data_IF_025441264483
#
_entry.id   IF_025441264483
#
_cell.length_a   1.000
_cell.length_b   1.000
_cell.length_c   1.000
_cell.angle_alpha   90.00
_cell.angle_beta   90.00
_cell.angle_gamma   90.00
#
_symmetry.space_group_name_H-M   'P 1'
#
loop_
_entity.id
_entity.type
_entity.pdbx_description
1 polymer ?
#
# COMPACT_ATOMS: atom_id res chain seq x y z
N UNK A 1 6.29 9.41 -12.14
CA UNK A 1 5.71 9.02 -10.67
C UNK A 1 5.54 9.61 -10.08
N UNK A 2 4.20 10.90 -9.57
CA UNK A 2 4.63 11.41 -8.35
C UNK A 2 3.59 10.92 -7.35
N UNK A 3 4.33 10.77 -6.39
CA UNK A 3 3.65 10.34 -4.95
C UNK A 3 3.17 11.03 -4.22
N UNK A 4 2.23 11.76 -3.61
CA UNK A 4 1.94 12.65 -2.67
C UNK A 4 1.75 11.59 -1.25
N UNK A 5 2.65 10.96 -0.64
CA UNK A 5 2.33 10.86 0.79
C UNK A 5 3.09 11.80 1.62
N UNK A 6 1.62 12.87 2.48
CA UNK A 6 1.92 14.07 3.02
C UNK A 6 2.45 13.00 4.78
N UNK A 7 3.60 12.57 4.96
CA UNK A 7 3.85 11.92 6.36
C UNK A 7 4.17 13.30 7.01
N UNK A 8 4.37 14.50 6.62
CA UNK A 8 5.03 15.70 7.55
C UNK A 8 3.85 16.66 8.19
N UNK A 9 2.82 16.20 7.74
CA UNK A 9 1.22 16.49 8.41
C UNK A 9 1.52 16.06 10.26
N UNK A 10 2.15 15.02 10.08
CA UNK A 10 1.72 14.21 11.42
C UNK A 10 3.06 14.87 12.80
N UNK A 11 3.85 15.75 12.54
CA UNK A 11 4.80 16.29 13.53
C UNK A 11 6.03 15.56 13.97
N UNK A 12 6.63 15.86 15.38
CA UNK A 12 7.84 15.07 15.40
C UNK A 12 7.84 13.48 15.78
N UNK A 13 7.02 12.85 15.84
CA UNK A 13 6.04 11.65 16.45
C UNK A 13 6.22 10.65 15.29
N UNK A 14 6.97 10.74 14.44
CA UNK A 14 6.95 10.07 13.07
C UNK A 14 7.24 8.64 13.35
N UNK A 15 8.03 8.27 14.39
CA UNK A 15 8.62 6.99 14.92
C UNK A 15 7.80 6.09 16.04
N UNK A 16 6.79 7.00 16.64
CA UNK A 16 5.96 6.68 17.39
C UNK A 16 4.76 6.07 17.20
N UNK A 17 4.32 6.18 16.17
CA UNK A 17 3.01 5.92 15.08
C UNK A 17 3.06 4.96 14.18
N UNK A 18 2.22 4.08 14.29
CA UNK A 18 2.21 2.94 12.91
C UNK A 18 1.26 4.03 11.80
N UNK A 19 1.22 3.64 10.63
CA UNK A 19 0.74 4.07 9.62
C UNK A 19 -0.39 2.32 8.76
N UNK A 20 -1.34 3.40 7.87
CA UNK A 20 -1.63 2.60 6.86
C UNK A 20 -1.62 3.19 6.10
N UNK A 21 -1.04 3.54 4.85
CA UNK A 21 -0.51 4.09 3.50
C UNK A 21 -1.78 3.46 2.79
N UNK A 22 -2.83 4.46 2.25
CA UNK A 22 -3.95 3.74 1.66
C UNK A 22 -3.54 4.47 0.19
N UNK A 23 -2.92 3.69 -0.76
CA UNK A 23 -2.53 3.56 -2.39
C UNK A 23 -3.90 3.48 -3.13
N UNK A 24 -3.74 4.70 -4.00
CA UNK A 24 -4.49 4.47 -5.04
C UNK A 24 -4.32 5.59 -6.71
N UNK A 25 -4.50 5.16 -7.78
CA UNK A 25 -5.15 3.79 -8.23
C UNK A 25 -4.65 2.93 -7.86
N UNK A 26 -5.32 1.87 -8.05
CA UNK A 26 -4.18 -0.06 -7.93
C UNK A 26 -4.11 -0.31 -9.38
N UNK A 27 -4.53 0.49 -10.58
CA UNK A 27 -4.03 -0.38 -11.83
C UNK A 27 -4.27 -1.58 -12.09
N UNK A 28 -3.70 -2.39 -13.16
CA UNK A 28 -3.90 -3.73 -13.31
C UNK A 28 -3.06 -4.29 -12.06
N UNK A 29 -1.64 -3.98 -11.78
CA UNK A 29 -0.91 -4.68 -10.82
C UNK A 29 -0.16 -3.95 -9.85
N UNK A 30 -0.23 -2.39 -9.98
CA UNK A 30 -0.20 -1.58 -8.70
C UNK A 30 1.33 -1.03 -8.76
N UNK A 31 1.99 -0.83 -10.33
CA UNK A 31 3.30 -0.89 -10.43
C UNK A 31 4.06 0.40 -9.42
N UNK A 32 3.30 1.44 -9.09
CA UNK A 32 3.00 2.60 -8.30
C UNK A 32 3.83 2.21 -6.88
N UNK A 33 3.14 1.42 -6.48
CA UNK A 33 3.32 1.06 -5.16
C UNK A 33 4.50 -0.39 -4.81
N UNK A 34 5.01 -1.36 -6.17
CA UNK A 34 5.91 -1.65 -6.08
C UNK A 34 6.86 -0.81 -6.18
N UNK A 35 7.04 0.09 -7.02
CA UNK A 35 8.68 0.90 -7.54
C UNK A 35 8.82 1.89 -6.23
N UNK A 36 7.47 2.46 -5.30
CA UNK A 36 7.98 3.66 -4.38
C UNK A 36 8.05 3.07 -3.09
N UNK A 37 7.40 1.53 -2.62
CA UNK A 37 7.55 0.85 -1.05
C UNK A 37 7.88 -0.48 -1.36
N UNK A 38 7.62 -0.94 -2.44
CA UNK A 38 8.51 -2.98 -2.12
C UNK A 38 10.07 -2.33 -2.86
N UNK A 39 10.47 -1.40 -3.18
CA UNK A 39 11.98 -1.37 -3.99
C UNK A 39 12.56 -0.16 -3.09
N UNK A 40 13.92 -0.01 -3.54
CA UNK A 40 14.54 1.06 -3.01
C UNK A 40 14.66 2.29 -3.93
N UNK A 41 14.23 2.01 -4.66
CA UNK A 41 14.53 2.92 -6.06
C UNK A 41 13.69 4.60 -6.11
N UNK A 42 12.95 4.56 -4.97
CA UNK A 42 12.50 6.10 -5.12
C UNK A 42 13.31 6.79 -3.02
N UNK A 43 14.35 6.35 -3.11
CA UNK A 43 15.01 6.53 -1.57
C UNK A 43 14.09 7.25 -0.57
N UNK A 44 13.11 6.05 -0.24
CA UNK A 44 11.95 6.11 0.57
C UNK A 44 12.64 6.19 1.95
N UNK A 45 13.84 5.30 2.31
CA UNK A 45 14.14 5.39 3.68
C UNK A 45 15.19 6.72 4.07
N UNK A 46 15.99 7.46 3.27
CA UNK A 46 16.22 8.39 3.03
C UNK A 46 14.65 10.23 3.22
N UNK A 47 13.96 9.62 2.73
CA UNK A 47 12.79 10.42 2.56
C UNK A 47 11.79 10.40 4.22
N UNK A 48 12.04 9.10 4.10
CA UNK A 48 11.26 8.44 5.84
C UNK A 48 11.81 7.57 6.34
N UNK A 49 13.48 8.25 7.43
CA UNK A 49 13.64 7.83 7.94
C UNK A 49 13.09 6.95 9.28
N UNK A 50 13.60 5.81 10.01
CA UNK A 50 13.13 5.31 10.79
C UNK A 50 11.18 4.57 10.73
N UNK A 51 10.66 4.92 9.33
CA UNK A 51 9.22 3.88 8.98
C UNK A 51 9.64 2.43 7.91
N UNK A 52 9.42 2.17 8.73
CA UNK A 52 9.26 0.53 7.75
C UNK A 52 8.27 0.13 7.41
N UNK A 53 8.26 -0.08 5.83
CA UNK A 53 6.75 -0.19 5.00
C UNK A 53 6.99 -1.87 4.59
N UNK A 54 5.34 -2.24 4.90
CA UNK A 54 5.08 -3.51 4.49
C UNK A 54 4.25 -3.58 3.41
N UNK A 55 4.41 -3.95 2.26
CA UNK A 55 3.51 -3.91 1.07
C UNK A 55 2.31 -5.60 1.66
N UNK A 56 0.79 -4.63 1.37
CA UNK A 56 -0.03 -5.63 1.44
C UNK A 56 -0.39 -6.11 -0.24
N UNK A 57 -0.44 -7.76 0.16
CA UNK A 57 -0.68 -8.34 -1.22
C UNK A 57 -1.67 -9.50 -1.41
N UNK A 58 -2.06 -10.33 -2.59
CA UNK A 58 -3.63 -11.41 -2.29
C UNK A 58 -2.30 -12.57 -1.53
N UNK A 59 -3.02 -13.12 -0.86
CA UNK A 59 -2.42 -14.55 -0.43
C UNK A 59 -2.22 -15.47 -1.24
N UNK A 60 -2.75 -15.37 -2.31
CA UNK A 60 -2.45 -16.48 -3.32
C UNK A 60 -0.71 -16.68 -3.74
N UNK A 61 -0.14 -15.28 -3.42
CA UNK A 61 0.68 -14.73 -3.25
C UNK A 61 2.02 -15.36 -3.07
N UNK A 62 2.06 -16.18 -2.01
CA UNK A 62 2.40 -16.80 -1.02
C UNK A 62 2.05 -18.34 -0.86
N UNK A 63 1.19 -19.08 -1.96
CA UNK A 63 1.57 -20.37 -1.97
C UNK A 63 2.31 -21.33 -2.63
N UNK A 64 2.99 -20.28 -4.08
CA UNK A 64 3.64 -20.76 -4.44
C UNK A 64 5.30 -20.36 -3.93
N UNK A 65 6.23 -21.39 -3.44
CA UNK A 65 7.90 -21.45 -2.80
C UNK A 65 8.40 -20.19 -3.67
N UNK A 66 8.45 -20.17 -4.34
CA UNK A 66 10.05 -19.30 -5.24
C UNK A 66 8.88 -17.89 -4.99
N UNK A 67 7.76 -17.56 -4.88
CA UNK A 67 7.23 -16.10 -5.84
C UNK A 67 6.94 -16.04 -3.87
N UNK A 68 6.74 -16.82 -3.10
CA UNK A 68 6.77 -16.61 -1.61
C UNK A 68 7.89 -16.15 -0.95
N UNK A 69 9.01 -16.88 -1.10
CA UNK A 69 10.24 -16.12 -0.92
C UNK A 69 10.53 -14.36 -1.29
N UNK A 70 10.38 -14.49 -2.86
CA UNK A 70 10.67 -13.05 -3.24
C UNK A 70 9.85 -12.43 -2.72
N UNK A 71 8.97 -12.23 -2.58
CA UNK A 71 7.78 -11.17 -2.09
C UNK A 71 8.28 -10.88 -0.64
N UNK A 72 8.25 -12.36 0.45
CA UNK A 72 8.64 -11.85 1.51
C UNK A 72 10.22 -11.09 1.71
N UNK A 73 11.08 -11.12 1.08
CA UNK A 73 12.24 -10.79 0.81
C UNK A 73 12.42 -9.19 0.66
N UNK A 74 10.81 -8.86 -0.40
CA UNK A 74 10.88 -7.30 -0.42
C UNK A 74 9.70 -7.17 0.39
N UNK A 75 9.67 -7.23 1.69
CA UNK A 75 8.78 -6.92 2.90
C UNK A 75 7.36 -6.70 2.33
N UNK A 76 7.12 -7.95 1.74
CA UNK A 76 5.10 -7.78 1.43
C UNK A 76 4.96 -8.59 2.69
N UNK A 77 3.45 -8.24 2.44
CA UNK A 77 2.53 -9.35 3.82
C UNK A 77 1.20 -9.43 3.03
N UNK A 78 0.70 -10.37 3.94
CA UNK A 78 -0.50 -10.58 3.22
C UNK A 78 -1.57 -9.70 4.09
N UNK A 79 -2.75 -8.96 2.79
CA UNK A 79 -3.38 -8.01 2.92
C UNK A 79 -4.72 -8.58 3.96
N UNK A 80 -4.77 -9.47 4.44
CA UNK A 80 -5.38 -10.10 5.64
C UNK A 80 -5.87 -9.18 6.69
N UNK A 81 -6.66 -9.09 7.44
CA UNK A 81 -6.85 -8.31 8.67
C UNK A 81 -5.80 -8.49 9.68
N UNK A 82 -5.62 -10.03 9.62
CA UNK A 82 -4.83 -10.90 10.96
C UNK A 82 -3.69 -10.26 10.57
N UNK A 83 -2.87 -10.48 9.67
CA UNK A 83 -1.66 -9.38 8.95
C UNK A 83 -1.16 -8.34 9.32
N UNK A 84 -2.04 -7.62 8.77
CA UNK A 84 -2.47 -6.03 9.18
C UNK A 84 -2.37 -5.90 10.72
N UNK A 85 -3.04 -6.27 11.52
CA UNK A 85 -3.69 -5.83 13.05
C UNK A 85 -1.92 -6.73 13.35
N UNK A 86 -1.21 -7.70 13.04
CA UNK A 86 -0.37 -7.59 14.07
C UNK A 86 1.26 -7.09 13.35
N UNK A 87 1.19 -6.69 12.57
CA UNK A 87 2.07 -5.43 12.22
C UNK A 87 1.82 -4.19 13.04
N UNK A 88 0.50 -3.58 12.68
CA UNK A 88 0.25 -2.57 13.67
C UNK A 88 0.05 -2.63 15.21
N UNK A 89 0.12 -3.84 15.74
CA UNK A 89 -0.31 -3.60 17.19
C UNK A 89 0.91 -4.61 17.81
N UNK A 90 1.59 -4.41 17.00
CA UNK A 90 3.25 -4.99 17.74
C UNK A 90 4.09 -3.80 18.45
N UNK A 91 5.09 -4.44 19.57
CA UNK A 91 5.57 -3.78 20.30
C UNK A 91 6.40 -2.46 19.82
N UNK A 92 6.63 -2.84 18.42
CA UNK A 92 7.34 -2.01 17.62
C UNK A 92 6.63 -0.52 16.88
N UNK A 93 7.30 0.09 17.23
CA UNK A 93 6.51 1.65 16.28
C UNK A 93 7.39 2.33 14.88
N UNK A 94 6.78 3.01 14.05
CA UNK A 94 7.21 3.31 12.95
C UNK A 94 6.93 2.34 11.62
N UNK A 95 6.24 1.46 12.00
CA UNK A 95 5.35 0.41 10.90
C UNK A 95 4.60 0.84 9.85
N UNK A 96 4.78 0.54 8.78
CA UNK A 96 3.83 1.71 7.58
C UNK A 96 2.94 0.31 7.04
N UNK A 97 1.89 0.31 7.22
CA UNK A 97 1.30 -1.65 6.37
C UNK A 97 0.81 -0.47 5.16
N UNK A 98 1.35 -0.45 4.00
CA UNK A 98 1.18 0.07 2.41
C UNK A 98 -0.19 -1.23 1.95
N UNK A 99 -1.59 -0.63 1.71
CA UNK A 99 -2.77 -1.41 1.46
C UNK A 99 -3.41 0.01 -0.56
N UNK A 100 -2.98 -1.23 -1.41
CA UNK A 100 -3.46 -0.41 -2.64
C UNK A 100 -5.55 -0.73 -2.22
N UNK A 101 -5.58 -0.06 -1.54
CA UNK A 101 -7.52 -0.11 -1.28
C UNK A 101 -8.43 -0.85 -2.33
N UNK A 102 -8.06 -0.06 -3.61
CA UNK A 102 -8.80 -0.15 -4.62
C UNK A 102 -9.33 -2.02 -5.44
N UNK A 103 -8.22 -2.43 -4.70
CA UNK A 103 -8.41 -4.41 -5.07
C UNK A 103 -8.48 -4.83 -6.50
N UNK A 104 -9.03 -5.66 -6.56
CA UNK A 104 -9.15 -6.64 -7.73
C UNK A 104 -10.48 -5.71 -8.68
N UNK A 105 -11.37 -5.21 -8.06
CA UNK A 105 -12.64 -4.37 -8.37
C UNK A 105 -11.79 -3.21 -9.42
N UNK A 106 -11.01 -2.29 -8.85
CA UNK A 106 -10.17 -1.25 -9.17
C UNK A 106 -9.14 -1.76 -10.13
N UNK A 107 -8.71 -2.94 -10.01
CA UNK A 107 -7.83 -2.90 -11.09
C UNK A 107 -8.56 -3.93 -12.43
N UNK A 108 -9.42 -4.70 -12.64
CA UNK A 108 -10.10 -4.74 -13.78
C UNK A 108 -11.09 -3.71 -14.15
N UNK A 109 -11.02 -2.28 -14.08
CA UNK A 109 -11.69 -0.96 -14.29
C UNK A 109 -10.71 -0.33 -14.80
N UNK A 110 -9.13 -1.08 -14.66
CA UNK A 110 -8.02 0.39 -14.96
C UNK A 110 -7.54 0.68 -16.27
N UNK A 111 -8.55 1.33 -17.01
CA UNK A 111 -8.36 2.05 -18.15
C UNK A 111 -7.61 3.52 -18.41
N UNK A 112 -6.68 3.10 -19.52
CA UNK A 112 -5.61 4.64 -19.71
C UNK A 112 -6.87 5.62 -20.16
N UNK A 113 -6.05 7.11 -19.39
CA UNK A 113 -6.84 8.27 -19.57
C UNK A 113 -8.32 8.18 -18.33
N UNK A 114 -8.54 7.79 -18.03
CA UNK A 114 -9.73 7.53 -16.70
C UNK A 114 -8.99 6.94 -15.77
N UNK A 115 -9.48 7.69 -14.17
CA UNK A 115 -8.89 7.30 -12.69
C UNK A 115 -10.38 7.16 -12.32
N UNK A 116 -10.64 5.88 -12.03
CA UNK A 116 -12.40 5.32 -11.47
C UNK A 116 -11.49 4.98 -10.23
N UNK A 117 -12.22 5.21 -8.93
CA UNK A 117 -11.48 4.84 -7.84
C UNK A 117 -12.80 4.10 -7.24
N UNK A 118 -12.43 3.14 -6.82
CA UNK A 118 -13.64 2.06 -5.70
C UNK A 118 -13.27 2.23 -4.41
N UNK A 119 -13.63 3.80 -3.88
CA UNK A 119 -13.07 3.56 -2.30
C UNK A 119 -14.39 4.04 -1.64
N UNK A 120 -15.97 4.03 -2.14
CA UNK A 120 -17.18 4.59 -1.22
C UNK A 120 -17.67 3.23 -0.33
N UNK A 121 -17.45 2.37 -1.09
CA UNK A 121 -17.90 0.91 -0.22
C UNK A 121 -16.50 0.01 0.29
N UNK A 122 -15.39 0.91 0.08
CA UNK A 122 -14.34 0.11 0.64
C UNK A 122 -13.65 0.81 2.31
N UNK A 123 -14.30 0.79 3.31
CA UNK A 123 -14.05 1.24 4.70
C UNK A 123 -13.37 0.29 5.37
N UNK A 124 -12.85 -0.74 5.05
CA UNK A 124 -12.52 -1.54 6.17
C UNK A 124 -11.16 -0.86 6.70
N UNK A 125 -10.13 -0.52 6.36
CA UNK A 125 -8.73 0.46 5.87
C UNK A 125 -9.05 1.20 7.32
N UNK A 126 -10.23 2.24 6.97
CA UNK A 126 -10.58 3.07 8.28
C UNK A 126 -10.90 2.61 9.32
N UNK A 127 -11.23 1.40 9.44
CA UNK A 127 -12.04 0.50 10.44
C UNK A 127 -10.47 0.31 10.98
N UNK A 128 -9.66 -0.28 10.28
CA UNK A 128 -8.58 -0.61 10.75
C UNK A 128 -7.84 0.31 11.48
N UNK A 129 -7.52 1.34 11.22
CA UNK A 129 -6.64 2.57 11.30
C UNK A 129 -7.53 2.79 12.69
N UNK A 130 -8.43 2.72 12.74
CA UNK A 130 -9.27 3.12 14.39
C UNK A 130 -9.16 2.42 15.39
N UNK A 131 -9.41 1.43 15.10
CA UNK A 131 -9.20 -0.26 16.42
C UNK A 131 -7.40 0.29 16.21
N UNK A 132 -6.56 0.12 15.72
CA UNK A 132 -5.04 0.14 16.17
C UNK A 132 -4.66 1.77 16.25
N UNK A 133 -5.31 2.28 16.06
CA UNK A 133 -4.68 3.78 16.52
C UNK A 133 -3.74 4.17 15.64
N UNK A 134 -3.00 3.67 13.94
CA UNK A 134 -2.20 3.96 13.17
C UNK A 134 -2.74 5.15 12.40
N UNK A 135 -2.11 5.78 11.91
CA UNK A 135 -2.51 7.11 11.24
C UNK A 135 -2.42 6.71 9.34
N UNK A 136 -3.93 7.48 9.25
CA UNK A 136 -4.38 6.84 8.07
C UNK A 136 -3.56 8.00 6.87
N UNK A 137 -2.74 7.29 6.03
CA UNK A 137 -2.18 8.15 5.25
C UNK A 137 -2.54 7.98 3.61
N UNK A 138 -3.88 9.29 3.07
CA UNK A 138 -3.81 8.96 1.35
C UNK A 138 -2.71 8.88 0.82
N UNK A 139 -2.97 8.07 -0.29
CA UNK A 139 -1.47 7.98 -1.36
C UNK A 139 -2.04 8.05 -2.66
N UNK A 140 -1.78 9.26 -3.00
CA UNK A 140 -2.15 9.03 -4.91
C UNK A 140 -1.09 9.07 -5.74
N UNK A 141 -0.99 8.27 -7.19
CA UNK A 141 0.06 8.08 -8.01
C UNK A 141 -0.95 8.04 -9.34
N UNK A 142 0.06 9.02 -9.83
CA UNK A 142 -0.05 9.09 -11.41
C UNK A 142 0.46 8.15 -12.79
N UNK A 143 -0.49 8.43 -13.57
CA UNK A 143 -0.02 7.44 -14.88
C UNK A 143 -0.54 5.79 -14.43
N UNK A 144 -0.57 5.41 -13.02
CA UNK A 144 -0.85 4.18 -13.26
C UNK A 144 -1.74 3.10 -13.77
N UNK A 145 -2.57 4.08 -14.23
CA UNK A 145 -3.69 3.05 -15.14
C UNK A 145 -3.26 3.65 -17.00
N UNK A 146 -2.15 4.16 -16.92
CA UNK A 146 -2.46 4.33 -18.30
C UNK A 146 -0.55 3.71 -18.75
N UNK A 147 -0.51 1.99 -17.74
CA UNK A 147 0.65 1.31 -17.98
C UNK A 147 0.42 0.60 -18.97
N UNK A 148 -0.66 0.29 -19.33
CA UNK A 148 -1.00 -0.67 -19.83
C UNK A 148 -2.58 -1.18 -20.48
N UNK A 149 -2.76 -1.64 -21.86
CA UNK A 149 -3.86 -1.34 -22.26
C UNK A 149 -4.37 -2.98 -21.91
N UNK A 150 -5.82 -2.35 -21.11
CA UNK A 150 -6.80 -3.41 -20.63
C UNK A 150 -7.62 -4.09 -22.12
N UNK A 151 -7.86 -5.45 -22.43
CA UNK A 151 -8.85 -5.80 -23.10
C UNK A 151 -10.10 -5.58 -22.86
N UNK A 152 -10.89 -5.11 -23.60
CA UNK A 152 -12.79 -4.98 -23.12
C UNK A 152 -12.68 -6.25 -23.06
N UNK A 153 -13.67 -6.98 -22.52
CA UNK A 153 -14.46 -8.24 -22.61
C UNK A 153 -15.81 -7.72 -23.38
#
# INVERSE_FOLDING_TARGET
MAVFANFATYGTDKNEKNYIVACHPHGIISMAVFANFATYGTDKNEKFPGIRFNVCTLTSNFKTMFRRELFLLMGFIDASKESIEYVLKGKETGRAVVLVVGGAEEALDAHPGYHVLTLKSRRGFVREALKTGAYLVPVYSFGENDLFEQVSA
#
